data_IF_565172602975
#
_entry.id   IF_565172602975
#
_cell.length_a   1.000
_cell.length_b   1.000
_cell.length_c   1.000
_cell.angle_alpha   90.00
_cell.angle_beta   90.00
_cell.angle_gamma   90.00
#
_symmetry.space_group_name_H-M   'P 1'
#
loop_
_entity.id
_entity.type
_entity.pdbx_description
1 polymer ?
#
# COMPACT_ATOMS: atom_id res chain seq x y z
N UNK A 1 17.83 -25.20 -5.24
CA UNK A 1 16.55 -25.30 -5.97
C UNK A 1 15.98 -24.17 -4.96
N UNK A 2 15.48 -22.95 -6.03
CA UNK A 2 14.95 -22.09 -5.36
C UNK A 2 13.61 -22.33 -5.07
N UNK A 3 13.00 -22.01 -3.60
CA UNK A 3 11.92 -21.90 -3.11
C UNK A 3 10.65 -20.91 -4.08
N UNK A 4 9.85 -21.53 -4.73
CA UNK A 4 9.19 -20.69 -5.72
C UNK A 4 8.08 -19.86 -4.88
N UNK A 5 8.56 -18.95 -4.26
CA UNK A 5 7.70 -17.89 -3.24
C UNK A 5 6.40 -18.00 -3.51
N UNK A 6 5.09 -18.14 -2.94
CA UNK A 6 3.77 -18.34 -3.19
C UNK A 6 3.41 -16.78 -3.89
N UNK A 7 2.62 -16.40 -4.65
CA UNK A 7 2.74 -14.51 -4.53
C UNK A 7 1.21 -14.03 -3.16
N UNK A 8 1.37 -13.19 -3.39
CA UNK A 8 0.44 -11.82 -2.52
C UNK A 8 -0.34 -12.42 -2.83
N UNK A 9 -1.90 -12.33 -1.98
CA UNK A 9 -3.33 -12.05 -2.19
C UNK A 9 -2.97 -10.54 -1.76
N UNK A 10 -3.37 -9.80 -2.69
CA UNK A 10 -4.65 -8.58 -2.68
C UNK A 10 -5.79 -8.36 -2.09
N UNK A 11 -6.14 -8.02 -1.19
CA UNK A 11 -7.36 -7.75 -0.78
C UNK A 11 -8.04 -6.27 -1.10
N UNK A 12 -9.07 -5.84 -1.30
CA UNK A 12 -9.68 -4.43 -1.26
C UNK A 12 -10.53 -4.69 -0.46
N UNK A 13 -11.08 -4.20 0.47
CA UNK A 13 -12.07 -4.18 1.06
C UNK A 13 -12.74 -2.58 0.79
N UNK A 14 -13.90 -2.65 0.49
CA UNK A 14 -14.92 -1.65 0.05
C UNK A 14 -16.25 -1.76 0.93
N UNK A 15 -16.98 -0.96 1.70
CA UNK A 15 -18.06 -0.70 2.65
C UNK A 15 -18.42 0.79 2.59
N UNK A 16 -19.61 1.18 3.46
CA UNK A 16 -19.75 2.11 3.40
C UNK A 16 -19.31 2.98 4.75
N UNK A 17 -19.52 3.65 5.14
CA UNK A 17 -18.87 4.68 6.23
C UNK A 17 -19.91 4.03 7.22
N UNK A 18 -19.68 3.93 8.38
CA UNK A 18 -19.74 3.71 10.15
C UNK A 18 -20.80 1.78 9.54
N UNK A 19 -20.02 1.32 8.86
CA UNK A 19 -20.44 -0.11 8.52
C UNK A 19 -20.19 -1.37 9.70
N UNK A 20 -19.22 -0.86 10.39
CA UNK A 20 -18.86 -1.89 11.16
C UNK A 20 -17.28 -2.20 10.17
N UNK A 21 -16.96 -2.21 9.12
CA UNK A 21 -15.71 -2.60 8.09
C UNK A 21 -14.35 -2.08 8.81
N UNK A 22 -14.23 -1.27 9.87
CA UNK A 22 -12.63 -1.05 10.56
C UNK A 22 -12.91 -2.37 11.89
N UNK A 23 -13.96 -3.17 12.31
CA UNK A 23 -13.93 -3.66 13.28
C UNK A 23 -13.68 -5.47 12.41
N UNK A 24 -14.51 -4.99 11.37
CA UNK A 24 -13.48 -6.18 10.34
C UNK A 24 -12.27 -6.55 9.90
N UNK A 25 -11.68 -5.34 10.03
CA UNK A 25 -10.40 -5.02 9.33
C UNK A 25 -9.81 -5.85 10.87
N UNK A 26 -9.71 -5.24 11.89
CA UNK A 26 -9.11 -5.52 13.31
C UNK A 26 -9.13 -7.03 13.61
N UNK A 27 -10.61 -7.42 13.15
CA UNK A 27 -10.49 -9.10 13.48
C UNK A 27 -9.83 -9.88 12.31
N UNK A 28 -9.89 -9.43 11.06
CA UNK A 28 -8.83 -10.12 10.23
C UNK A 28 -7.41 -9.86 10.26
N UNK A 29 -7.19 -8.57 10.84
CA UNK A 29 -5.29 -8.55 10.93
C UNK A 29 -4.82 -9.80 12.49
N UNK A 30 -5.74 -9.93 12.79
CA UNK A 30 -5.58 -10.95 14.15
C UNK A 30 -4.83 -12.60 13.65
N UNK A 31 -5.59 -12.30 12.46
CA UNK A 31 -4.78 -13.68 11.68
C UNK A 31 -3.59 -14.13 10.87
N UNK A 32 -2.61 -14.99 11.17
CA UNK A 32 -1.25 -15.18 11.06
C UNK A 32 -1.03 -14.72 9.49
N UNK A 33 -2.16 -15.02 8.88
CA UNK A 33 -1.67 -15.30 7.10
C UNK A 33 -1.94 -13.74 6.68
N UNK A 34 -2.64 -12.68 7.23
CA UNK A 34 -3.41 -11.99 6.82
C UNK A 34 -2.85 -10.40 7.58
N UNK A 35 -2.23 -9.46 6.66
CA UNK A 35 -1.29 -8.12 6.99
C UNK A 35 -2.84 -6.98 6.74
N UNK A 36 -3.54 -6.33 7.86
CA UNK A 36 -4.89 -5.50 7.24
C UNK A 36 -4.62 -4.22 7.96
N UNK A 37 -3.30 -3.42 8.07
CA UNK A 37 -2.94 -2.88 8.63
C UNK A 37 -3.69 -1.27 8.43
N UNK A 38 -3.60 -0.48 9.34
CA UNK A 38 -4.56 0.78 9.16
C UNK A 38 -4.45 1.81 8.01
N UNK A 39 -5.40 1.90 7.14
CA UNK A 39 -5.70 3.11 5.37
C UNK A 39 -5.02 3.89 5.58
N UNK A 40 -3.86 3.92 4.96
CA UNK A 40 -3.15 5.85 5.23
C UNK A 40 -3.71 6.50 4.07
N UNK A 41 -4.57 5.70 2.67
CA UNK A 41 -5.33 6.66 1.69
C UNK A 41 -4.43 6.91 0.74
N UNK A 42 -3.29 6.54 0.47
CA UNK A 42 -2.61 6.49 -0.57
C UNK A 42 -3.08 7.52 -2.05
N UNK A 43 -3.83 6.70 -2.72
CA UNK A 43 -4.33 7.07 -3.76
C UNK A 43 -5.28 7.79 -3.56
N UNK A 44 -6.00 8.72 -2.44
CA UNK A 44 -6.72 10.04 -2.33
C UNK A 44 -6.14 10.92 -2.09
N UNK A 45 -4.82 10.46 -1.58
CA UNK A 45 -3.70 11.47 -1.09
C UNK A 45 -3.05 11.87 -2.00
N UNK A 46 -2.69 11.20 -3.25
CA UNK A 46 -1.75 11.29 -4.00
C UNK A 46 -2.16 11.62 -5.39
N UNK A 47 -3.23 11.10 -5.70
CA UNK A 47 -3.83 11.00 -7.05
C UNK A 47 -4.11 12.48 -7.37
N UNK A 48 -4.24 13.10 -6.72
CA UNK A 48 -4.63 15.19 -6.79
C UNK A 48 -3.43 15.95 -7.19
N UNK A 49 -2.34 15.07 -6.52
CA UNK A 49 -0.94 15.54 -6.50
C UNK A 49 0.23 15.38 -7.85
N UNK A 50 -0.27 13.88 -8.43
CA UNK A 50 0.44 13.57 -9.58
C UNK A 50 0.65 14.54 -10.21
N UNK A 51 0.17 15.30 -11.22
CA UNK A 51 0.64 17.01 -11.96
C UNK A 51 1.46 17.04 -11.39
N UNK A 52 2.10 17.20 -10.23
CA UNK A 52 3.77 17.78 -9.39
C UNK A 52 4.45 16.79 -9.96
N UNK A 53 4.54 15.40 -9.87
CA UNK A 53 5.52 14.34 -10.12
C UNK A 53 5.52 14.28 -11.46
N UNK A 54 4.60 14.27 -12.37
CA UNK A 54 4.96 13.86 -13.91
C UNK A 54 5.89 14.39 -15.13
N UNK A 55 6.78 14.29 -15.52
CA UNK A 55 6.51 12.88 -15.94
C UNK A 55 6.69 11.70 -14.96
N UNK A 56 6.06 10.55 -14.87
CA UNK A 56 6.40 9.15 -13.83
C UNK A 56 7.73 8.77 -14.61
N UNK A 57 8.01 8.49 -15.99
CA UNK A 57 9.28 7.75 -16.41
C UNK A 57 10.09 8.19 -16.02
N UNK A 58 10.28 9.34 -15.68
CA UNK A 58 11.63 10.09 -14.83
C UNK A 58 11.59 9.23 -13.57
N UNK A 59 13.70 8.56 -13.57
CA UNK A 59 13.64 8.57 -12.21
C UNK A 59 13.59 8.95 -11.26
N UNK A 60 13.83 10.29 -11.13
CA UNK A 60 13.96 11.02 -10.16
C UNK A 60 12.88 11.70 -9.86
N UNK A 61 11.56 12.04 -10.52
CA UNK A 61 10.55 11.98 -9.87
C UNK A 61 9.91 11.02 -9.57
N UNK A 62 9.73 9.55 -10.29
CA UNK A 62 9.20 8.43 -9.77
C UNK A 62 9.62 8.26 -8.40
N UNK A 63 11.20 8.32 -7.76
CA UNK A 63 11.83 8.19 -7.12
C UNK A 63 10.95 9.57 -5.99
N UNK A 64 10.70 10.79 -5.58
CA UNK A 64 10.28 11.55 -5.09
C UNK A 64 8.98 11.29 -4.41
N UNK A 65 8.02 10.58 -5.69
CA UNK A 65 6.46 10.47 -5.45
C UNK A 65 6.59 9.03 -4.27
N UNK A 66 7.72 8.12 -4.93
CA UNK A 66 7.67 6.66 -3.79
C UNK A 66 8.22 7.56 -2.38
N UNK A 67 9.20 8.16 -2.65
CA UNK A 67 9.66 8.55 -0.86
C UNK A 67 8.54 9.64 0.10
N UNK A 68 7.69 10.16 -0.89
CA UNK A 68 6.82 11.01 0.04
C UNK A 68 5.63 9.96 0.09
N UNK A 69 5.17 9.24 -0.61
CA UNK A 69 4.27 7.96 0.26
C UNK A 69 4.86 7.01 0.94
N UNK A 70 6.44 6.86 1.14
CA UNK A 70 6.73 5.97 2.30
C UNK A 70 6.79 7.28 3.37
N UNK A 71 6.82 8.65 3.71
CA UNK A 71 6.44 9.79 4.53
C UNK A 71 5.27 9.49 4.73
N UNK A 72 4.78 9.56 3.63
CA UNK A 72 2.56 9.31 4.53
C UNK A 72 2.54 8.76 5.65
N UNK A 73 3.69 6.91 5.06
CA UNK A 73 3.09 5.74 5.94
C UNK A 73 3.56 6.34 7.37
N UNK A 74 5.38 6.35 7.64
CA UNK A 74 5.76 6.76 8.68
C UNK A 74 5.57 7.94 9.47
N UNK A 75 5.10 9.04 8.70
CA UNK A 75 4.32 10.22 9.96
C UNK A 75 2.98 9.85 10.12
N UNK A 76 2.79 8.95 9.48
CA UNK A 76 0.92 8.93 9.47
C UNK A 76 0.72 8.88 10.98
N UNK A 77 -0.50 9.79 11.66
CA UNK A 77 -1.46 9.26 12.94
C UNK A 77 -1.22 7.84 13.83
N UNK A 78 -1.56 6.79 12.86
CA UNK A 78 -1.44 5.34 12.81
C UNK A 78 -0.54 5.04 11.81
N UNK A 79 0.97 4.67 12.76
CA UNK A 79 2.26 4.46 11.52
C UNK A 79 1.68 2.98 11.52
N UNK A 80 2.66 2.31 10.68
CA UNK A 80 2.77 1.27 9.97
C UNK A 80 3.98 0.26 11.19
N UNK A 81 3.58 -0.09 12.17
CA UNK A 81 4.65 -1.06 12.94
C UNK A 81 5.42 -2.15 12.31
N UNK A 82 6.82 -2.58 12.98
CA UNK A 82 7.49 -3.32 12.52
C UNK A 82 8.12 -3.32 11.52
N UNK A 83 7.95 -2.49 10.55
CA UNK A 83 8.52 -2.10 9.12
C UNK A 83 9.49 -0.76 9.16
N UNK A 84 10.26 -1.27 8.36
CA UNK A 84 11.24 0.35 7.93
C UNK A 84 11.36 0.36 6.67
N UNK A 85 11.30 1.53 6.01
CA UNK A 85 10.60 1.68 4.54
C UNK A 85 11.94 2.26 4.11
N UNK A 86 12.34 1.46 3.11
CA UNK A 86 14.05 1.33 2.17
C UNK A 86 13.54 1.82 1.01
N UNK A 87 13.20 3.15 0.34
CA UNK A 87 12.94 3.75 -0.81
C UNK A 87 13.14 2.87 -2.05
N UNK A 88 14.29 2.32 -2.29
CA UNK A 88 15.24 1.64 -2.94
C UNK A 88 14.14 0.14 -3.21
N UNK A 89 14.03 -0.13 -2.38
CA UNK A 89 13.01 -1.68 -2.08
C UNK A 89 11.61 -1.64 -2.41
N UNK A 90 11.37 -0.20 -2.48
CA UNK A 90 9.97 -0.09 -2.50
C UNK A 90 9.72 0.03 -4.48
N UNK A 91 10.90 0.66 -5.07
CA UNK A 91 10.34 1.19 -6.38
C UNK A 91 11.24 -0.04 -6.77
N UNK A 92 12.11 -0.47 -6.78
CA UNK A 92 12.21 -2.08 -7.09
C UNK A 92 11.24 -3.28 -6.91
N UNK A 93 10.61 -2.78 -6.04
CA UNK A 93 9.61 -3.31 -6.35
C UNK A 93 8.02 -3.40 -7.02
N UNK A 94 8.25 -2.43 -7.65
CA UNK A 94 6.98 -1.78 -8.82
C UNK A 94 7.55 -1.73 -9.86
N UNK A 95 6.48 -2.53 -11.01
CA UNK A 95 6.81 -3.50 -11.77
C UNK A 95 6.16 -2.01 -13.21
N UNK A 96 6.06 -0.84 -12.89
CA UNK A 96 5.72 0.18 -13.74
C UNK A 96 5.88 2.07 -12.56
N UNK A 97 6.16 2.55 -13.51
CA UNK A 97 6.17 3.83 -13.15
C UNK A 97 4.62 4.42 -12.28
N UNK A 98 3.94 3.90 -11.93
CA UNK A 98 2.27 4.46 -11.05
C UNK A 98 2.30 4.32 -9.60
N UNK A 99 1.23 5.14 -9.22
CA UNK A 99 1.04 5.77 -8.13
C UNK A 99 0.54 4.22 -7.25
N UNK A 100 -0.09 3.45 -8.18
CA UNK A 100 -0.99 2.00 -7.88
C UNK A 100 0.21 1.09 -7.64
N UNK A 101 1.25 1.28 -8.58
CA UNK A 101 2.05 0.04 -7.67
C UNK A 101 3.14 0.34 -6.70
N UNK A 102 3.71 1.58 -6.79
CA UNK A 102 3.88 1.84 -4.97
C UNK A 102 3.11 1.65 -3.72
N UNK A 103 1.57 2.02 -3.94
CA UNK A 103 0.63 1.45 -3.43
C UNK A 103 0.24 -0.41 -3.07
N UNK A 104 0.96 -0.91 -4.12
CA UNK A 104 0.97 -2.60 -3.85
C UNK A 104 2.31 -2.83 -3.20
N UNK A 105 3.59 -1.95 -3.48
CA UNK A 105 4.92 -2.78 -3.47
C UNK A 105 4.54 -2.20 -1.38
N UNK A 106 4.03 -1.31 -0.95
CA UNK A 106 3.81 -1.05 -0.09
C UNK A 106 3.46 -2.06 1.05
N UNK A 107 2.28 -2.36 0.59
CA UNK A 107 1.23 -3.48 1.47
C UNK A 107 2.28 -4.37 1.19
N UNK A 108 2.51 -5.18 0.02
CA UNK A 108 2.97 -6.18 -0.01
C UNK A 108 4.20 -6.33 0.81
N UNK A 109 5.39 -5.33 1.31
CA UNK A 109 6.27 -5.27 1.56
C UNK A 109 5.83 -5.16 3.78
N UNK A 110 4.48 -4.55 3.75
CA UNK A 110 4.07 -4.71 5.31
C UNK A 110 3.23 -6.14 5.24
N UNK A 111 3.01 -6.72 4.50
CA UNK A 111 2.55 -8.35 4.70
C UNK A 111 3.82 -9.26 4.90
N UNK A 112 4.24 -8.71 4.04
CA UNK A 112 6.35 -9.86 4.12
C UNK A 112 6.86 -9.50 5.40
N UNK A 113 6.57 -8.22 5.92
CA UNK A 113 7.45 -7.90 7.59
C UNK A 113 6.41 -8.51 9.11
N UNK A 114 5.03 -8.59 8.45
CA UNK A 114 4.19 -9.19 9.41
C UNK A 114 4.34 -10.89 9.17
N UNK A 115 4.86 -11.51 8.61
CA UNK A 115 4.97 -12.45 7.99
C UNK A 115 3.96 -13.07 7.15
N UNK A 116 3.06 -12.32 7.13
CA UNK A 116 1.22 -12.22 5.88
C UNK A 116 2.16 -13.10 4.38
N UNK A 117 1.09 -13.12 4.27
CA UNK A 117 1.16 -13.76 2.42
C UNK A 117 -0.35 -12.70 1.19
N UNK A 118 -1.28 -12.21 2.61
CA UNK A 118 -2.58 -11.84 1.97
C UNK A 118 -1.94 -10.32 2.78
N UNK A 119 -2.73 -9.50 2.10
CA UNK A 119 -2.91 -7.68 2.44
C UNK A 119 -4.38 -7.47 2.13
N UNK A 120 -4.53 -6.76 3.46
CA UNK A 120 -5.86 -5.82 3.02
C UNK A 120 -5.99 -4.50 2.79
N UNK A 121 -6.26 -3.66 2.00
CA UNK A 121 -6.27 -2.57 1.80
C UNK A 121 -7.85 -1.95 2.57
N UNK A 122 -8.70 -1.31 3.43
CA UNK A 122 -9.35 -0.72 4.05
C UNK A 122 -10.45 0.55 3.51
N UNK A 123 -9.13 1.57 2.81
CA UNK A 123 -9.10 2.73 1.85
C UNK A 123 -11.03 2.50 1.02
N UNK A 124 -11.62 2.74 1.67
CA UNK A 124 -13.21 2.88 0.71
C UNK A 124 -13.21 3.74 -0.43
N UNK A 125 -12.38 4.60 -0.89
CA UNK A 125 -12.43 5.59 -2.07
C UNK A 125 -11.83 4.57 -3.07
N UNK A 126 -10.83 3.70 -3.04
CA UNK A 126 -9.93 3.30 -4.16
C UNK A 126 -10.51 3.07 -4.75
N UNK A 127 -12.00 2.45 -5.18
CA UNK A 127 -13.16 1.69 -6.23
C UNK A 127 -13.11 2.94 -7.45
N UNK A 128 -12.73 4.19 -7.15
CA UNK A 128 -12.94 5.29 -8.12
C UNK A 128 -11.05 5.42 -8.78
N UNK A 129 -10.78 4.62 -8.66
CA UNK A 129 -9.21 4.93 -9.37
C UNK A 129 -9.42 3.31 -9.81
N UNK A 130 -10.80 2.52 -10.22
CA UNK A 130 -10.36 1.07 -10.71
C UNK A 130 -10.35 0.71 -11.94
N UNK A 131 -11.02 2.31 -12.99
CA UNK A 131 -11.49 2.33 -14.15
C UNK A 131 -10.22 3.26 -14.72
N UNK A 132 -9.10 3.04 -14.06
CA UNK A 132 -8.09 4.33 -15.01
C UNK A 132 -7.49 2.82 -15.32
#
# INVERSE_FOLDING_TARGET
>A
MTKMTKPFTAVQMIGTQRSGSNLLRLMLHQLDEVSAPHAPHILERFTPLLPHYEPLSLEENFARLADDVCKLIELNPVPWEGIKWDRGEVIDACRRPLLEEILRAAYERKAAADGARIWVCKSLVNYRFAER
#
